data_IF_120469397081
#
_entry.id   IF_120469397081
#
_cell.length_a   1.000
_cell.length_b   1.000
_cell.length_c   1.000
_cell.angle_alpha   90.00
_cell.angle_beta   90.00
_cell.angle_gamma   90.00
#
_symmetry.space_group_name_H-M   'P 1'
#
loop_
_entity.id
_entity.type
_entity.pdbx_description
1 polymer ?
#
# COMPACT_ATOMS: atom_id res chain seq x y z
N UNK A 1 8.43 -86.27 -21.02
CA UNK A 1 8.30 -85.94 -19.57
C UNK A 1 7.02 -85.04 -19.45
N UNK A 2 6.25 -85.29 -18.20
CA UNK A 2 5.44 -84.27 -17.33
C UNK A 2 4.96 -82.82 -18.25
N UNK A 3 3.35 -83.00 -17.73
CA UNK A 3 2.56 -82.38 -18.00
C UNK A 3 3.11 -80.63 -17.33
N UNK A 4 2.51 -79.69 -17.63
CA UNK A 4 1.19 -78.67 -16.52
C UNK A 4 1.88 -77.58 -17.87
N UNK A 5 -0.04 -76.62 -18.56
CA UNK A 5 -0.90 -76.34 -17.75
C UNK A 5 -0.94 -74.91 -17.59
N UNK A 6 -1.99 -74.38 -17.90
CA UNK A 6 -2.26 -73.25 -17.70
C UNK A 6 -1.75 -71.89 -18.04
N UNK A 7 -2.80 -70.70 -18.77
CA UNK A 7 -3.65 -70.13 -18.66
C UNK A 7 -2.78 -68.38 -18.02
N UNK A 8 -3.08 -67.23 -18.85
CA UNK A 8 -4.25 -66.16 -19.30
C UNK A 8 -4.11 -64.72 -20.06
N UNK A 9 -4.68 -64.88 -20.47
CA UNK A 9 -5.55 -63.70 -20.76
C UNK A 9 -5.05 -62.29 -21.02
N UNK A 10 -5.84 -62.04 -22.35
CA UNK A 10 -5.81 -60.32 -23.01
C UNK A 10 -5.87 -59.13 -22.32
N UNK A 11 -5.33 -57.97 -22.20
CA UNK A 11 -5.86 -56.80 -21.84
C UNK A 11 -5.22 -55.95 -23.38
N UNK A 12 -6.16 -55.26 -24.75
CA UNK A 12 -5.88 -54.38 -25.30
C UNK A 12 -6.56 -53.21 -24.53
N UNK A 13 -5.40 -52.10 -24.33
CA UNK A 13 -6.32 -50.42 -23.85
C UNK A 13 -5.33 -49.85 -24.53
N UNK A 14 -5.97 -49.17 -25.73
CA UNK A 14 -5.15 -48.27 -26.58
C UNK A 14 -5.58 -46.90 -25.99
N UNK A 15 -4.94 -45.43 -25.80
CA UNK A 15 -5.24 -44.04 -26.47
C UNK A 15 -6.46 -43.08 -25.19
N UNK A 16 -5.31 -42.49 -24.52
CA UNK A 16 -5.80 -41.11 -24.58
C UNK A 16 -5.24 -40.12 -23.38
N UNK A 17 -5.09 -38.88 -23.95
CA UNK A 17 -3.85 -37.72 -23.35
C UNK A 17 -4.22 -37.50 -21.68
N UNK A 18 -3.34 -36.85 -21.21
CA UNK A 18 -3.20 -36.52 -19.83
C UNK A 18 -4.33 -35.20 -19.66
N UNK A 19 -4.97 -35.29 -19.04
CA UNK A 19 -6.08 -34.20 -18.53
C UNK A 19 -5.12 -33.73 -17.39
N UNK A 20 -4.10 -32.73 -17.30
CA UNK A 20 -4.52 -31.71 -16.57
C UNK A 20 -5.23 -30.77 -16.16
N UNK A 21 -6.81 -31.13 -15.82
CA UNK A 21 -7.70 -30.77 -14.95
C UNK A 21 -8.66 -30.75 -14.48
N UNK A 22 -7.44 -31.31 -12.86
CA UNK A 22 -8.84 -32.09 -11.88
C UNK A 22 -8.58 -30.44 -10.88
N UNK A 23 -9.65 -30.17 -10.34
CA UNK A 23 -9.67 -29.13 -9.13
C UNK A 23 -9.42 -29.68 -8.39
N UNK A 24 -8.50 -29.13 -6.90
CA UNK A 24 -8.18 -29.72 -6.43
C UNK A 24 -8.87 -30.40 -5.20
N UNK A 25 -8.92 -32.10 -5.50
CA UNK A 25 -9.70 -32.44 -4.49
C UNK A 25 -9.16 -33.06 -3.17
N UNK A 26 -9.46 -31.92 -2.03
CA UNK A 26 -9.63 -32.26 -0.31
C UNK A 26 -9.83 -33.45 -0.22
N UNK A 27 -8.74 -34.24 0.01
CA UNK A 27 -8.78 -35.97 0.74
C UNK A 27 -9.54 -35.81 1.86
N UNK A 28 -10.31 -35.20 2.56
CA UNK A 28 -10.47 -35.13 4.01
C UNK A 28 -12.28 -35.66 3.78
N UNK A 29 -12.32 -36.75 3.67
CA UNK A 29 -13.83 -37.16 4.12
C UNK A 29 -14.24 -36.61 5.72
N UNK A 30 -15.16 -34.96 5.61
CA UNK A 30 -15.74 -34.86 6.64
C UNK A 30 -16.02 -33.75 6.69
N UNK A 31 -14.92 -32.53 6.45
CA UNK A 31 -15.10 -31.45 6.53
C UNK A 31 -15.04 -30.88 5.17
N UNK A 32 -16.32 -29.99 4.72
CA UNK A 32 -16.49 -29.37 3.71
C UNK A 32 -15.52 -28.34 3.48
N UNK A 33 -14.82 -28.48 3.02
CA UNK A 33 -13.68 -27.59 2.43
C UNK A 33 -14.42 -25.86 1.73
N UNK A 34 -14.06 -25.15 2.64
CA UNK A 34 -14.53 -23.77 2.21
C UNK A 34 -14.04 -23.49 1.01
N UNK A 35 -14.55 -23.98 -0.11
CA UNK A 35 -14.26 -23.67 -1.72
C UNK A 35 -14.65 -22.14 -2.25
N UNK A 36 -13.23 -21.40 -1.76
CA UNK A 36 -13.55 -19.75 -2.21
C UNK A 36 -14.71 -19.58 -3.26
N UNK A 37 -15.54 -19.00 -3.64
CA UNK A 37 -16.50 -18.74 -4.47
C UNK A 37 -15.68 -17.96 -5.46
N UNK A 38 -16.01 -18.91 -7.02
CA UNK A 38 -15.43 -18.81 -8.34
C UNK A 38 -15.20 -17.56 -8.92
N UNK A 39 -16.81 -16.87 -8.94
CA UNK A 39 -16.91 -15.54 -9.21
C UNK A 39 -16.38 -14.62 -8.71
N UNK A 40 -15.34 -13.74 -9.47
CA UNK A 40 -14.37 -12.47 -9.18
C UNK A 40 -15.37 -11.85 -7.79
N UNK A 41 -15.58 -11.17 -7.11
CA UNK A 41 -16.75 -10.98 -6.05
C UNK A 41 -16.51 -9.29 -6.95
N UNK A 42 -17.11 -9.04 -7.51
CA UNK A 42 -18.01 -7.63 -7.68
C UNK A 42 -16.48 -7.09 -7.54
N UNK A 43 -15.45 -6.46 -8.90
CA UNK A 43 -14.49 -5.31 -8.23
C UNK A 43 -14.62 -3.89 -8.62
N UNK A 44 -15.71 -3.60 -8.56
CA UNK A 44 -16.34 -2.27 -8.37
C UNK A 44 -15.58 -1.10 -7.13
N UNK A 45 -14.94 -0.16 -7.38
CA UNK A 45 -14.44 0.68 -6.00
C UNK A 45 -15.62 0.68 -4.98
N UNK A 46 -14.31 0.16 -3.74
CA UNK A 46 -15.15 -0.11 -2.44
C UNK A 46 -16.60 1.46 -2.29
N UNK A 47 -16.09 2.33 -2.49
CA UNK A 47 -17.06 3.38 -2.55
C UNK A 47 -18.24 3.60 -3.03
N UNK A 48 -18.73 2.78 -3.96
CA UNK A 48 -19.83 2.53 -4.33
C UNK A 48 -20.74 1.74 -3.94
N UNK A 49 -20.63 1.32 -2.54
CA UNK A 49 -21.29 -0.19 -1.92
C UNK A 49 -22.55 1.05 -1.24
N UNK A 50 -22.03 2.47 -1.18
CA UNK A 50 -23.02 2.96 -0.36
C UNK A 50 -22.81 3.25 1.26
N UNK A 51 -22.11 2.51 1.84
CA UNK A 51 -21.87 2.40 3.59
C UNK A 51 -20.66 3.20 3.96
N UNK A 52 -20.69 4.68 3.61
CA UNK A 52 -20.04 5.68 4.34
C UNK A 52 -20.86 6.40 4.94
N UNK A 53 -20.03 7.34 5.98
CA UNK A 53 -20.88 8.11 7.15
C UNK A 53 -20.24 9.47 6.73
N UNK A 54 -20.27 10.13 5.75
CA UNK A 54 -20.06 11.31 5.32
C UNK A 54 -20.79 12.76 6.25
N UNK A 55 -19.49 13.79 7.14
CA UNK A 55 -20.59 14.43 7.61
C UNK A 55 -19.13 15.65 7.89
N UNK A 56 -19.52 16.82 7.47
CA UNK A 56 -18.08 17.85 7.38
C UNK A 56 -17.28 17.86 8.57
N UNK A 57 -18.17 17.62 10.19
CA UNK A 57 -17.57 17.61 11.34
C UNK A 57 -16.54 16.47 11.55
N UNK A 58 -16.99 15.42 10.57
CA UNK A 58 -15.46 14.19 10.25
C UNK A 58 -14.87 13.97 9.39
N UNK A 59 -14.86 14.97 8.62
CA UNK A 59 -13.57 15.53 7.34
C UNK A 59 -13.09 16.67 8.30
N UNK A 60 -13.44 17.93 9.01
CA UNK A 60 -12.56 18.58 9.75
C UNK A 60 -11.71 17.71 11.32
N UNK A 61 -12.69 16.64 11.70
CA UNK A 61 -11.56 15.72 12.45
C UNK A 61 -10.57 14.80 11.68
N UNK A 62 -11.10 14.31 10.26
CA UNK A 62 -10.14 13.65 9.90
C UNK A 62 -8.71 14.32 9.16
N UNK A 63 -9.25 15.72 8.85
CA UNK A 63 -8.20 16.83 8.73
C UNK A 63 -6.95 16.95 9.65
N UNK A 64 -7.27 17.25 10.85
CA UNK A 64 -6.59 17.74 12.28
C UNK A 64 -5.73 16.09 12.19
N UNK A 65 -6.11 15.28 12.23
CA UNK A 65 -5.44 13.82 12.60
C UNK A 65 -4.64 13.54 11.15
N UNK A 66 -4.58 13.95 9.67
CA UNK A 66 -3.92 14.43 8.99
C UNK A 66 -2.64 15.34 9.04
N UNK A 67 -3.18 16.48 9.60
CA UNK A 67 -1.96 17.15 10.59
C UNK A 67 -1.21 16.66 11.16
N UNK A 68 -1.91 16.10 12.41
CA UNK A 68 -1.34 15.41 13.11
C UNK A 68 0.04 14.38 12.80
N UNK A 69 -0.92 13.74 11.87
CA UNK A 69 0.25 12.65 10.99
C UNK A 69 0.95 13.23 10.39
N UNK A 70 1.10 14.21 9.62
CA UNK A 70 2.55 15.00 8.59
C UNK A 70 3.23 16.10 9.57
N UNK A 71 2.60 16.23 10.66
CA UNK A 71 3.34 17.91 11.51
C UNK A 71 4.00 17.54 13.03
N UNK A 72 3.48 16.42 13.31
CA UNK A 72 4.17 15.75 15.13
C UNK A 72 5.70 15.20 14.70
N UNK A 73 6.27 16.13 15.92
CA UNK A 73 7.91 15.81 15.79
C UNK A 73 8.13 14.19 16.34
N UNK A 74 7.23 13.65 17.68
CA UNK A 74 7.33 12.41 18.04
C UNK A 74 6.52 11.41 17.30
N UNK A 75 6.77 10.41 16.98
CA UNK A 75 6.25 9.30 16.52
C UNK A 75 5.22 8.58 16.98
N UNK A 76 5.30 8.43 18.12
CA UNK A 76 4.33 8.20 18.84
C UNK A 76 2.30 8.76 18.67
N UNK A 77 2.35 10.10 18.47
CA UNK A 77 2.01 10.62 17.96
C UNK A 77 1.18 10.47 16.81
N UNK A 78 2.20 10.55 15.36
CA UNK A 78 1.63 10.16 14.39
C UNK A 78 1.44 8.46 13.93
N UNK A 79 2.21 7.61 15.15
CA UNK A 79 1.19 6.14 15.27
C UNK A 79 -0.31 6.10 15.45
N UNK A 80 -0.64 7.07 16.79
CA UNK A 80 -1.82 7.49 16.75
C UNK A 80 -2.67 8.06 15.75
N UNK A 81 -2.27 8.95 14.97
CA UNK A 81 -3.09 9.54 13.99
C UNK A 81 -3.07 8.86 12.57
N UNK A 82 -2.08 8.11 12.65
CA UNK A 82 -2.43 7.13 11.87
C UNK A 82 -3.37 5.85 11.56
N UNK A 83 -3.04 5.12 13.05
CA UNK A 83 -3.98 4.43 13.41
C UNK A 83 -5.78 4.82 13.70
N UNK A 84 -5.97 5.84 14.17
CA UNK A 84 -7.03 6.97 14.42
C UNK A 84 -7.92 6.61 12.95
N UNK A 85 -6.68 7.28 11.54
CA UNK A 85 -7.27 7.49 10.53
C UNK A 85 -7.68 6.37 9.56
N UNK A 86 -7.02 4.80 10.03
CA UNK A 86 -7.48 3.79 10.08
C UNK A 86 -9.40 3.34 9.83
N UNK A 87 -9.43 4.05 11.25
CA UNK A 87 -11.01 3.67 11.78
C UNK A 87 -11.88 4.94 10.98
N UNK A 88 -12.91 3.89 10.42
CA UNK A 88 -13.74 4.73 9.54
C UNK A 88 -15.02 5.40 10.67
N UNK A 89 -14.90 5.56 11.98
CA UNK A 89 -15.56 5.89 12.62
C UNK A 89 -14.61 7.52 13.55
N UNK A 90 -13.65 7.31 12.97
CA UNK A 90 -12.48 9.05 12.72
C UNK A 90 -12.68 9.57 11.30
N UNK A 91 -11.93 9.00 10.36
CA UNK A 91 -12.14 9.23 8.98
C UNK A 91 -12.78 7.70 8.12
N UNK A 92 -13.39 8.65 6.85
CA UNK A 92 -13.64 7.84 5.80
C UNK A 92 -13.11 8.40 4.14
N UNK A 93 -12.04 7.42 3.82
CA UNK A 93 -11.90 7.74 2.72
C UNK A 93 -12.93 8.06 1.03
N UNK A 94 -13.80 7.59 1.39
CA UNK A 94 -14.80 7.79 0.47
C UNK A 94 -15.44 9.05 1.22
N UNK A 95 -15.11 9.82 1.82
CA UNK A 95 -15.53 10.60 2.07
C UNK A 95 -14.68 11.89 1.98
N UNK A 96 -13.46 11.68 1.93
CA UNK A 96 -12.05 12.49 2.20
C UNK A 96 -11.25 11.98 1.43
N UNK A 97 -11.24 11.99 0.10
CA UNK A 97 -9.59 10.83 -0.23
C UNK A 97 -7.78 11.49 0.12
N UNK A 98 -7.90 12.63 0.71
CA UNK A 98 -7.11 12.59 1.86
C UNK A 98 -6.56 12.02 2.11
N UNK A 99 -7.27 11.10 3.08
CA UNK A 99 -7.02 10.47 4.46
C UNK A 99 -6.58 8.99 3.37
N UNK A 100 -6.55 8.69 2.34
CA UNK A 100 -5.87 7.37 1.81
C UNK A 100 -4.52 8.20 1.47
N UNK A 101 -4.74 9.15 0.77
CA UNK A 101 -3.19 10.31 0.37
C UNK A 101 -2.20 9.91 1.26
N UNK A 102 -2.98 10.57 2.76
CA UNK A 102 -1.98 10.73 3.89
C UNK A 102 -1.66 9.39 4.40
N UNK A 103 -2.72 8.59 4.43
CA UNK A 103 -1.99 7.26 4.91
C UNK A 103 -1.19 6.82 3.82
N UNK A 104 -0.64 6.68 2.53
CA UNK A 104 -0.06 6.19 1.69
C UNK A 104 1.13 7.05 1.51
N UNK A 105 1.01 8.23 1.73
CA UNK A 105 2.35 9.08 1.92
C UNK A 105 2.55 8.63 3.21
N UNK A 106 2.23 8.59 4.38
CA UNK A 106 3.11 7.67 5.60
C UNK A 106 3.47 6.39 5.14
N UNK A 107 2.79 5.49 4.50
CA UNK A 107 3.11 4.39 3.97
C UNK A 107 4.73 4.00 3.45
N UNK A 108 4.81 5.26 2.21
CA UNK A 108 6.01 5.28 1.70
C UNK A 108 6.86 6.22 2.41
N UNK A 109 6.59 7.10 3.18
CA UNK A 109 7.77 8.35 3.13
C UNK A 109 7.97 8.45 4.61
N UNK A 110 7.15 7.80 5.71
CA UNK A 110 7.38 8.54 6.92
C UNK A 110 9.00 7.48 7.16
N UNK A 111 9.69 8.56 7.86
CA UNK A 111 11.36 7.88 8.40
C UNK A 111 10.62 6.99 9.60
N UNK A 112 9.57 6.93 10.39
CA UNK A 112 9.67 5.82 11.27
C UNK A 112 9.01 4.94 11.23
N UNK A 113 9.53 3.62 11.34
CA UNK A 113 8.87 2.23 10.85
C UNK A 113 7.47 1.97 11.42
N UNK A 114 7.35 2.46 12.93
CA UNK A 114 6.33 2.32 13.37
C UNK A 114 5.15 2.95 13.08
N UNK A 115 5.22 4.23 12.32
CA UNK A 115 4.18 5.01 11.38
C UNK A 115 3.58 4.13 10.37
N UNK A 116 4.97 3.61 9.53
CA UNK A 116 4.56 2.91 8.43
C UNK A 116 3.97 1.87 8.36
N UNK A 117 4.17 1.40 9.48
CA UNK A 117 3.73 -0.02 9.52
C UNK A 117 1.88 0.10 10.01
N UNK A 118 1.67 1.05 11.35
CA UNK A 118 0.37 1.57 11.31
C UNK A 118 -0.54 2.14 10.45
N UNK A 119 0.41 2.83 9.11
CA UNK A 119 -0.04 2.98 7.87
C UNK A 119 -0.59 1.92 7.01
N UNK A 120 -0.02 0.89 7.29
CA UNK A 120 -0.42 -0.44 6.29
C UNK A 120 -1.38 -0.93 6.52
N UNK A 121 -1.90 -1.03 7.38
CA UNK A 121 -2.94 -1.36 8.51
C UNK A 121 -4.32 -0.75 8.17
N UNK A 122 -3.83 0.87 8.09
CA UNK A 122 -5.06 1.58 8.10
C UNK A 122 -5.52 1.62 6.89
N UNK A 123 -4.78 1.16 6.00
CA UNK A 123 -5.36 1.83 4.42
C UNK A 123 -5.87 -0.11 4.52
N UNK A 124 -5.82 -1.08 5.01
CA UNK A 124 -6.65 -2.33 5.32
C UNK A 124 -8.13 -1.89 5.62
N UNK A 125 -8.32 -1.45 7.11
CA UNK A 125 -9.41 -0.78 7.81
C UNK A 125 -10.27 0.25 7.15
N UNK A 126 -9.17 1.04 6.46
CA UNK A 126 -9.82 1.57 5.94
C UNK A 126 -11.09 0.94 4.42
N UNK A 127 -10.32 -0.46 4.20
CA UNK A 127 -11.11 -0.61 2.92
C UNK A 127 -11.08 -0.04 1.58
N UNK A 128 -9.59 0.15 2.16
CA UNK A 128 -8.86 0.90 0.84
C UNK A 128 -8.71 0.44 -0.67
N UNK A 129 -9.55 -0.82 -1.34
CA UNK A 129 -9.52 -1.67 -2.23
C UNK A 129 -9.37 -1.15 -3.63
N UNK A 130 -8.24 0.06 -3.36
CA UNK A 130 -8.28 1.10 -5.00
C UNK A 130 -6.45 0.82 -4.99
N UNK A 131 -6.76 0.77 -6.55
CA UNK A 131 -5.23 1.56 -7.66
C UNK A 131 -4.43 1.48 -6.31
N UNK A 132 -4.28 2.93 -6.23
CA UNK A 132 -3.38 3.56 -4.56
C UNK A 132 -3.51 2.98 -4.07
N UNK A 133 -4.21 2.44 -2.88
CA UNK A 133 -4.11 1.31 -1.83
C UNK A 133 -3.21 0.04 -2.19
N UNK A 134 -3.63 -0.37 -3.23
CA UNK A 134 -2.86 -2.02 -3.39
C UNK A 134 -1.78 -1.84 -3.85
N UNK A 135 -1.47 -0.95 -4.72
CA UNK A 135 0.23 -0.49 -5.12
C UNK A 135 0.71 -0.01 -4.13
N UNK A 136 0.52 0.87 -3.05
CA UNK A 136 1.58 1.45 -2.13
C UNK A 136 1.61 0.14 -1.22
N UNK A 137 0.86 -0.40 -0.91
CA UNK A 137 1.02 -1.94 0.34
C UNK A 137 2.00 -2.54 -0.56
N UNK A 138 1.93 -3.04 -1.81
CA UNK A 138 2.60 -4.40 -2.32
C UNK A 138 3.59 -3.41 -2.77
N UNK A 139 4.42 -2.20 -3.13
CA UNK A 139 5.28 -1.75 -2.99
C UNK A 139 6.14 -1.78 -1.68
N UNK A 140 5.62 -1.59 -0.52
CA UNK A 140 5.70 -1.73 0.77
C UNK A 140 5.83 -2.96 1.23
N UNK A 141 5.42 -3.32 0.97
CA UNK A 141 5.78 -5.45 1.10
C UNK A 141 7.15 -5.80 0.16
N UNK A 142 7.26 -5.27 -0.40
CA UNK A 142 9.30 -5.60 -1.58
C UNK A 142 9.94 -4.92 -1.13
N UNK A 143 9.98 -3.68 -0.71
CA UNK A 143 10.61 -2.57 -1.02
C UNK A 143 11.01 -2.00 0.55
N UNK A 144 10.21 -1.95 1.24
CA UNK A 144 10.73 -1.48 2.72
C UNK A 144 11.92 -1.93 3.92
N UNK A 145 12.50 -1.22 3.84
CA UNK A 145 14.24 -1.20 4.30
C UNK A 145 13.40 -2.27 5.63
N UNK A 146 12.18 -1.96 6.48
CA UNK A 146 11.85 -2.82 8.08
C UNK A 146 11.24 -3.46 7.35
N UNK A 147 11.72 -4.36 7.93
CA UNK A 147 11.09 -6.26 7.73
C UNK A 147 9.21 -6.46 8.43
N UNK A 148 8.79 -5.71 9.48
CA UNK A 148 7.95 -5.96 10.25
C UNK A 148 7.10 -4.99 9.43
N UNK A 149 7.45 -3.73 8.39
CA UNK A 149 6.51 -3.29 7.56
C UNK A 149 6.29 -3.77 6.20
N UNK A 150 7.39 -4.78 5.74
CA UNK A 150 7.01 -6.00 4.67
C UNK A 150 5.99 -7.01 5.16
N UNK A 151 5.74 -7.35 6.28
CA UNK A 151 4.93 -8.27 6.55
C UNK A 151 3.57 -7.42 6.88
N UNK A 152 3.32 -6.78 7.44
CA UNK A 152 2.06 -6.16 7.63
C UNK A 152 1.38 -5.29 6.76
N UNK A 153 2.38 -5.09 5.50
CA UNK A 153 1.81 -4.86 4.20
C UNK A 153 1.33 -5.99 3.74
N UNK A 154 2.17 -6.73 3.21
CA UNK A 154 1.64 -8.14 2.73
C UNK A 154 0.25 -8.96 3.77
N UNK A 155 0.71 -8.52 5.09
CA UNK A 155 -0.90 -9.09 5.61
C UNK A 155 -1.72 -8.43 5.25
N UNK A 156 -1.82 -7.14 5.43
CA UNK A 156 -2.55 -6.30 5.06
C UNK A 156 -3.46 -6.38 3.44
N UNK A 157 -2.84 -6.35 2.15
CA UNK A 157 -3.20 -6.95 1.35
C UNK A 157 -3.89 -8.52 1.18
N UNK A 158 -3.46 -9.10 2.05
CA UNK A 158 -4.38 -10.66 2.20
C UNK A 158 -5.40 -10.43 2.65
N UNK A 159 -5.64 -9.42 4.03
CA UNK A 159 -6.94 -8.96 4.35
C UNK A 159 -7.46 -7.99 3.45
N UNK A 160 -7.17 -7.21 2.76
CA UNK A 160 -7.83 -6.13 1.73
C UNK A 160 -8.18 -6.93 0.56
N UNK A 161 -7.80 -7.83 -0.20
CA UNK A 161 -7.60 -8.86 -1.28
C UNK A 161 -8.52 -10.42 -1.07
N UNK A 162 -8.86 -10.91 -0.13
CA UNK A 162 -9.43 -12.02 -0.03
C UNK A 162 -9.85 -12.43 -1.30
N UNK A 163 -9.85 -13.64 -2.04
CA UNK A 163 -11.10 -13.50 -3.32
C UNK A 163 -10.66 -12.60 -4.61
N UNK A 164 -9.77 -11.35 -4.36
CA UNK A 164 -10.03 -10.43 -5.50
C UNK A 164 -8.59 -10.05 -5.96
N UNK A 165 -7.56 -10.68 -5.82
CA UNK A 165 -6.50 -10.35 -6.09
C UNK A 165 -6.54 -10.45 -7.44
N UNK A 166 -6.83 -11.15 -8.36
CA UNK A 166 -7.13 -11.22 -10.37
C UNK A 166 -7.37 -9.63 -10.48
N UNK A 167 -8.04 -8.78 -9.74
CA UNK A 167 -9.13 -7.59 -9.79
C UNK A 167 -7.58 -6.58 -10.51
N UNK A 168 -6.47 -6.99 -9.23
CA UNK A 168 -5.38 -6.30 -9.42
C UNK A 168 -3.88 -6.68 -10.04
N UNK A 169 -4.04 -7.74 -11.18
CA UNK A 169 -2.95 -8.21 -11.48
C UNK A 169 -2.28 -7.23 -12.42
N UNK A 170 -2.57 -6.15 -12.97
CA UNK A 170 -1.85 -5.16 -13.45
C UNK A 170 -1.27 -3.91 -12.78
N UNK A 171 -1.88 -3.73 -11.76
CA UNK A 171 -1.21 -3.35 -10.52
C UNK A 171 0.04 -3.53 -10.06
N UNK A 172 0.25 -5.31 -9.97
CA UNK A 172 1.06 -5.79 -9.17
C UNK A 172 1.88 -5.85 -10.46
N UNK A 173 1.90 -5.82 -11.87
CA UNK A 173 2.87 -5.60 -12.67
C UNK A 173 3.38 -4.74 -12.81
N UNK A 174 3.02 -3.54 -13.21
CA UNK A 174 3.64 -2.14 -12.62
C UNK A 174 4.19 -1.68 -11.55
N UNK A 175 3.89 -2.28 -10.54
CA UNK A 175 4.32 -1.88 -9.41
C UNK A 175 5.81 -2.84 -9.48
N UNK A 176 5.66 -4.07 -9.50
CA UNK A 176 7.15 -4.71 -10.16
C UNK A 176 8.12 -4.26 -11.04
N UNK A 177 7.71 -3.30 -11.96
CA UNK A 177 8.35 -2.69 -12.74
C UNK A 177 8.95 -1.09 -11.94
N UNK A 178 7.93 -0.67 -11.54
CA UNK A 178 8.48 0.30 -10.71
C UNK A 178 9.45 -0.17 -9.79
N UNK A 179 9.27 -1.10 -8.81
CA UNK A 179 10.60 -1.47 -7.89
C UNK A 179 11.51 -2.49 -8.48
N UNK A 180 11.26 -2.62 -9.92
CA UNK A 180 12.69 -2.77 -10.40
C UNK A 180 13.14 -1.49 -10.53
N UNK A 181 13.11 -0.52 -11.35
CA UNK A 181 13.20 0.60 -11.50
C UNK A 181 14.05 1.42 -10.38
N UNK A 182 13.52 1.30 -9.24
CA UNK A 182 13.84 2.30 -8.44
C UNK A 182 15.08 1.60 -8.26
N UNK A 183 14.95 0.05 -7.44
CA UNK A 183 16.16 -0.89 -6.90
C UNK A 183 16.74 -0.25 -5.44
N UNK A 184 17.76 -0.48 -4.82
CA UNK A 184 18.33 -0.18 -4.03
C UNK A 184 18.38 1.88 -3.42
N UNK A 185 17.59 2.27 -4.15
CA UNK A 185 17.67 3.66 -3.91
C UNK A 185 16.70 4.10 -2.99
N UNK A 186 15.55 2.94 -2.96
CA UNK A 186 14.20 3.69 -2.25
C UNK A 186 14.89 3.66 -0.73
N UNK A 187 14.74 5.09 0.13
CA UNK A 187 14.61 5.14 1.75
C UNK A 187 13.58 6.40 1.93
N UNK A 188 12.70 5.56 2.70
CA UNK A 188 11.48 6.17 3.46
C UNK A 188 12.18 7.42 4.18
N UNK A 189 11.60 9.18 4.46
CA UNK A 189 11.79 10.00 4.59
C UNK A 189 12.89 10.73 3.90
N UNK A 190 12.98 10.35 2.67
CA UNK A 190 14.07 11.10 1.70
C UNK A 190 13.40 11.85 0.66
N UNK A 191 13.54 12.99 -0.32
CA UNK A 191 12.32 13.23 -1.16
C UNK A 191 12.23 12.30 -2.74
N UNK A 192 13.34 11.03 -2.84
CA UNK A 192 13.02 10.09 -3.54
C UNK A 192 11.66 9.00 -2.90
N UNK A 193 10.98 9.05 -1.88
CA UNK A 193 9.74 8.70 -1.46
C UNK A 193 8.48 9.25 -2.22
N UNK A 194 8.85 10.40 -2.84
CA UNK A 194 7.89 11.47 -3.60
C UNK A 194 7.42 10.76 -4.77
N UNK A 195 8.78 9.92 -5.40
CA UNK A 195 8.93 9.42 -6.83
C UNK A 195 7.53 8.33 -6.76
N UNK A 196 7.63 7.22 -5.56
CA UNK A 196 6.77 6.24 -5.58
C UNK A 196 4.89 6.80 -5.46
N UNK A 197 4.90 7.91 -4.97
CA UNK A 197 3.39 9.46 -4.52
C UNK A 197 2.83 8.87 -5.99
N UNK A 198 3.83 9.91 -6.50
CA UNK A 198 3.18 10.74 -8.02
C UNK A 198 2.87 8.80 -8.77
N UNK A 199 3.09 7.96 -8.92
CA UNK A 199 3.16 6.93 -9.46
C UNK A 199 1.80 6.19 -8.63
N UNK A 200 2.11 5.90 -7.46
CA UNK A 200 0.37 5.67 -6.81
C UNK A 200 -0.64 6.81 -7.20
N UNK A 201 -0.48 7.77 -7.58
CA UNK A 201 -1.73 8.93 -7.40
C UNK A 201 -2.06 9.34 -8.78
N UNK A 202 -0.88 9.04 -9.83
CA UNK A 202 -1.18 9.20 -11.64
C UNK A 202 -2.08 7.96 -12.32
N UNK A 203 -2.13 6.41 -10.99
CA UNK A 203 -3.43 5.50 -11.56
C UNK A 203 -4.50 5.77 -12.04
N UNK A 204 -4.77 7.10 -11.13
CA UNK A 204 -6.56 7.86 -11.49
C UNK A 204 -5.88 9.10 -12.27
N UNK A 205 -6.18 9.05 -13.89
CA UNK A 205 -6.31 10.48 -14.17
C UNK A 205 -7.03 11.66 -13.67
N UNK A 206 -6.80 12.70 -14.82
CA UNK A 206 -6.26 13.63 -15.19
C UNK A 206 -5.52 14.39 -13.22
N UNK A 207 -4.28 14.33 -13.62
CA UNK A 207 -3.79 15.57 -12.25
C UNK A 207 -4.10 17.04 -12.40
N UNK A 208 -5.15 17.61 -11.86
CA UNK A 208 -5.25 18.55 -11.20
C UNK A 208 -3.65 18.85 -10.18
N UNK A 209 -3.25 19.31 -10.36
CA UNK A 209 -1.38 19.00 -10.06
C UNK A 209 -1.88 19.48 -8.44
N UNK A 210 -0.91 18.79 -7.97
CA UNK A 210 -0.08 19.04 -6.33
C UNK A 210 0.98 19.87 -7.28
N UNK A 211 0.64 21.04 -7.03
CA UNK A 211 2.25 21.85 -7.60
C UNK A 211 2.65 22.48 -5.84
N UNK A 212 3.82 21.58 -5.87
CA UNK A 212 4.50 21.61 -5.04
C UNK A 212 5.31 22.89 -5.02
N UNK A 213 4.82 23.96 -4.43
CA UNK A 213 5.64 25.32 -4.61
C UNK A 213 7.17 25.40 -4.02
N UNK A 214 7.95 25.23 -4.97
CA UNK A 214 9.31 25.20 -3.95
C UNK A 214 9.70 26.35 -3.55
N UNK A 215 10.20 26.44 -2.18
CA UNK A 215 10.32 27.49 -1.57
C UNK A 215 11.35 28.42 -1.76
N UNK A 216 10.67 29.55 -1.66
CA UNK A 216 10.94 30.48 -2.56
C UNK A 216 12.20 30.81 -2.15
N UNK A 217 13.82 31.60 -2.97
CA UNK A 217 15.12 31.43 -2.31
C UNK A 217 15.21 32.71 -0.83
N UNK A 218 15.31 32.29 -0.26
CA UNK A 218 15.89 33.43 1.09
C UNK A 218 16.00 34.83 0.78
N UNK A 219 15.63 35.77 1.28
CA UNK A 219 16.19 36.98 1.08
C UNK A 219 17.44 37.63 1.31
N UNK A 220 18.36 38.07 0.52
CA UNK A 220 19.68 38.17 1.10
C UNK A 220 19.90 38.93 2.46
N UNK A 221 20.53 38.22 3.06
CA UNK A 221 20.98 39.06 3.98
C UNK A 221 21.28 40.44 4.62
N UNK A 222 20.89 40.65 5.47
CA UNK A 222 21.20 42.36 5.60
C UNK A 222 22.87 42.32 5.81
N UNK A 223 23.36 43.30 5.14
CA UNK A 223 24.47 44.09 5.19
C UNK A 223 25.16 43.71 6.27
N UNK A 224 26.23 43.79 6.95
CA UNK A 224 27.34 43.00 7.93
C UNK A 224 27.74 45.12 8.82
N UNK A 225 26.70 45.33 9.79
CA UNK A 225 27.70 46.66 10.51
C UNK A 225 29.16 47.01 9.87
N UNK A 226 28.99 48.36 9.81
CA UNK A 226 30.74 48.93 9.27
C UNK A 226 31.36 48.96 10.44
N UNK A 227 32.97 48.45 10.33
CA UNK A 227 34.06 48.95 10.79
C UNK A 227 33.94 49.80 11.60
N UNK A 228 33.89 50.00 13.36
CA UNK A 228 34.04 51.46 13.63
C UNK A 228 35.23 52.60 13.57
N UNK A 229 35.62 53.67 13.29
CA UNK A 229 36.72 54.02 12.88
C UNK A 229 37.80 53.69 14.22
N UNK A 230 38.70 53.74 14.02
CA UNK A 230 40.03 53.51 14.84
C UNK A 230 39.56 55.19 15.02
N UNK A 231 40.13 54.92 16.14
CA UNK A 231 40.58 56.55 17.00
C UNK A 231 41.84 56.83 16.85
N UNK A 232 42.13 58.38 16.21
CA UNK A 232 43.45 58.36 16.47
C UNK A 232 44.02 59.02 18.04
N UNK A 233 45.17 58.22 18.22
CA UNK A 233 45.64 59.18 18.95
C UNK A 233 46.29 60.33 18.85
N UNK A 234 46.67 61.67 19.40
CA UNK A 234 47.64 62.33 18.68
C UNK A 234 47.96 63.10 20.24
N UNK A 235 49.20 62.82 20.68
CA UNK A 235 49.70 64.26 21.55
C UNK A 235 49.55 65.21 21.21
#
# INVERSE_FOLDING_TARGET
MKRILCLSAVALVGLAPSAFATPFVCLNHGIKCICPPQECPDCCPPCNRGHHHCSCRKTEHARKLIDQLNSCDCCCDRIKAAEKLGSRLHADFCCDPEVLSALVHALLCDPCWEVRRAAAWSIAYQNARTEQGVMALYLASKMDPHYLVRDAANDALGVLLVCRRECFKDTFAAADDLAKKLGGRYKPGTPECLQLLGTCGAANGPSDGILIEEPAPAPPGKPAPAPLPKGSETA
#
